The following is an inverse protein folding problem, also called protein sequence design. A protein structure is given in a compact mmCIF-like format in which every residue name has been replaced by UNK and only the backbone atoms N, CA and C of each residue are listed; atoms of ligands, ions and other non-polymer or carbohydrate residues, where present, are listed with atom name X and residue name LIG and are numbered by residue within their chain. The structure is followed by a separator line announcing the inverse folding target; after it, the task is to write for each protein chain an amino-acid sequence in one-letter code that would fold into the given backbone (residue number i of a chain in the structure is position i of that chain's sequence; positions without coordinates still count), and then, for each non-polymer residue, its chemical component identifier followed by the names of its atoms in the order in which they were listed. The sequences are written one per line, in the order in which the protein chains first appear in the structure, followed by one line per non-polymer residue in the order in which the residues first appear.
data_IF_125979660821
#
_entry.id   IF_125979660821
#
_cell.length_a   1.000
_cell.length_b   1.000
_cell.length_c   1.000
_cell.angle_alpha   90.00
_cell.angle_beta   90.00
_cell.angle_gamma   90.00
#
_symmetry.space_group_name_H-M   'P 1'
#
loop_
_entity.id
_entity.type
_entity.pdbx_description
1 polymer ?
#
# COMPACT_ATOMS: atom_id res chain seq x y z
N UNK A 1 -12.06 17.97 -31.75
CA UNK A 1 -13.33 18.28 -32.31
C UNK A 1 -13.83 19.16 -31.72
N UNK A 2 -14.35 20.06 -31.53
CA UNK A 2 -14.79 21.66 -30.88
C UNK A 2 -16.23 21.01 -29.80
N UNK A 3 -16.42 20.79 -28.98
CA UNK A 3 -17.47 20.56 -27.99
C UNK A 3 -17.80 21.93 -27.51
N UNK A 4 -19.74 21.01 -27.22
CA UNK A 4 -20.75 22.94 -26.77
C UNK A 4 -21.01 22.45 -25.44
N UNK A 5 -20.45 23.49 -24.57
CA UNK A 5 -20.79 23.33 -23.01
C UNK A 5 -21.93 24.32 -22.39
N UNK A 6 -22.89 24.25 -21.86
CA UNK A 6 -23.81 24.95 -20.76
C UNK A 6 -22.74 24.74 -19.38
N UNK A 7 -22.69 26.13 -19.66
CA UNK A 7 -21.82 26.81 -18.11
C UNK A 7 -22.97 27.32 -17.26
N UNK A 8 -23.05 26.71 -15.75
CA UNK A 8 -23.83 27.02 -15.00
C UNK A 8 -22.70 27.63 -13.80
N UNK A 9 -22.78 28.56 -12.85
CA UNK A 9 -21.75 29.07 -11.86
C UNK A 9 -20.44 28.34 -12.31
N UNK A 10 -19.91 28.72 -13.59
CA UNK A 10 -18.64 28.92 -13.95
C UNK A 10 -18.70 27.31 -14.01
N UNK A 11 -19.19 26.29 -13.85
CA UNK A 11 -18.79 25.06 -14.29
C UNK A 11 -19.45 24.24 -15.66
N UNK A 12 -19.04 23.41 -16.56
CA UNK A 12 -19.54 22.67 -17.21
C UNK A 12 -20.38 21.68 -17.33
N UNK A 13 -21.90 22.22 -17.21
CA UNK A 13 -22.68 21.37 -16.67
C UNK A 13 -23.44 20.15 -17.33
N UNK A 14 -23.45 21.04 -18.94
CA UNK A 14 -23.90 19.66 -19.63
C UNK A 14 -22.77 19.86 -20.80
N UNK A 15 -22.63 18.89 -21.43
CA UNK A 15 -21.13 18.96 -22.61
C UNK A 15 -21.57 17.88 -23.70
N UNK A 16 -21.75 18.44 -24.97
CA UNK A 16 -22.00 17.76 -26.40
C UNK A 16 -20.95 17.74 -27.11
N UNK A 17 -20.76 16.54 -27.97
CA UNK A 17 -20.04 16.66 -29.30
C UNK A 17 -20.68 17.21 -30.61
N UNK A 18 -22.12 17.04 -30.17
CA UNK A 18 -22.68 17.61 -31.26
C UNK A 18 -23.58 18.56 -31.55
N UNK A 19 -23.91 19.05 -32.32
CA UNK A 19 -24.82 20.73 -32.62
C UNK A 19 -26.06 21.08 -31.41
N UNK A 20 -25.89 21.40 -30.34
CA UNK A 20 -27.09 21.77 -29.34
C UNK A 20 -28.06 21.86 -29.95
N UNK A 21 -28.24 22.71 -30.73
CA UNK A 21 -29.76 22.89 -31.50
C UNK A 21 -30.60 22.15 -32.33
N UNK A 22 -29.90 20.53 -32.28
CA UNK A 22 -30.84 19.53 -33.12
C UNK A 22 -30.56 18.61 -31.92
N UNK A 23 -30.30 18.63 -30.58
CA UNK A 23 -30.78 18.30 -29.16
C UNK A 23 -31.09 18.59 -28.10
N UNK A 24 -31.44 20.19 -28.13
CA UNK A 24 -32.38 20.37 -27.09
C UNK A 24 -33.34 21.60 -27.72
N UNK A 25 -34.47 22.27 -26.82
CA UNK A 25 -35.46 23.38 -26.99
C UNK A 25 -34.44 24.14 -27.61
N UNK A 26 -34.71 25.63 -28.17
CA UNK A 26 -34.20 26.86 -28.63
C UNK A 26 -33.82 27.62 -26.97
N UNK A 27 -34.30 27.64 -26.61
CA UNK A 27 -34.03 27.98 -25.09
C UNK A 27 -33.31 27.76 -24.17
N UNK A 28 -33.15 26.47 -24.33
CA UNK A 28 -31.88 25.52 -23.73
C UNK A 28 -30.32 25.33 -24.72
N UNK A 29 -30.49 25.23 -25.85
CA UNK A 29 -29.49 25.28 -26.99
C UNK A 29 -29.01 26.28 -26.92
N UNK A 30 -29.72 27.64 -27.45
CA UNK A 30 -29.31 29.01 -27.21
C UNK A 30 -27.89 29.32 -25.64
N UNK A 31 -28.00 28.55 -24.52
CA UNK A 31 -27.00 28.70 -23.29
C UNK A 31 -25.88 27.83 -23.68
N UNK A 32 -25.29 26.73 -24.78
CA UNK A 32 -24.33 26.46 -24.80
C UNK A 32 -23.54 27.28 -25.33
N UNK A 33 -22.17 27.12 -25.16
CA UNK A 33 -21.70 27.98 -25.72
C UNK A 33 -20.02 26.77 -26.20
N UNK A 34 -19.29 27.11 -27.48
CA UNK A 34 -18.32 26.50 -27.91
C UNK A 34 -17.18 26.34 -26.62
N UNK A 35 -16.64 25.68 -26.55
CA UNK A 35 -15.36 25.02 -25.67
C UNK A 35 -14.28 24.06 -26.24
N UNK A 36 -13.45 24.19 -25.92
CA UNK A 36 -12.49 23.13 -26.29
C UNK A 36 -13.16 21.32 -26.09
N UNK A 37 -12.22 21.00 -26.75
CA UNK A 37 -12.03 19.25 -27.11
C UNK A 37 -12.63 18.12 -25.85
N UNK A 38 -11.34 18.79 -25.52
CA UNK A 38 -11.11 17.82 -23.67
C UNK A 38 -11.91 18.28 -22.51
N UNK A 39 -12.91 19.69 -22.75
CA UNK A 39 -14.09 19.78 -21.52
C UNK A 39 -14.85 18.68 -21.39
N UNK A 40 -15.06 18.42 -20.12
CA UNK A 40 -16.42 17.53 -19.77
C UNK A 40 -16.55 17.94 -18.48
N UNK A 41 -18.05 17.59 -18.19
CA UNK A 41 -18.77 18.03 -17.57
C UNK A 41 -18.00 17.79 -16.17
N UNK A 42 -18.85 18.82 -15.32
CA UNK A 42 -17.71 19.14 -14.10
C UNK A 42 -16.80 20.07 -14.04
N UNK A 43 -16.17 20.37 -15.06
CA UNK A 43 -14.82 20.96 -15.02
C UNK A 43 -14.99 22.21 -14.87
N UNK A 44 -14.57 23.35 -14.32
CA UNK A 44 -14.77 24.33 -13.78
C UNK A 44 -13.91 25.26 -14.80
N UNK A 45 -14.90 26.67 -15.38
CA UNK A 45 -13.75 27.41 -16.04
C UNK A 45 -13.33 28.72 -15.16
N UNK A 46 -11.95 28.78 -15.12
CA UNK A 46 -10.97 29.60 -15.01
C UNK A 46 -10.53 30.23 -15.46
N UNK A 47 -11.25 31.22 -15.73
CA UNK A 47 -10.74 32.44 -16.91
C UNK A 47 -10.97 32.28 -18.26
N UNK A 48 -9.91 31.94 -18.89
CA UNK A 48 -9.53 31.40 -20.71
C UNK A 48 -9.02 29.82 -20.20
N UNK A 49 -9.03 29.45 -19.28
CA UNK A 49 -9.07 27.96 -19.10
C UNK A 49 -9.79 27.21 -18.43
N UNK A 50 -9.65 25.78 -18.84
CA UNK A 50 -10.70 24.71 -17.68
C UNK A 50 -10.04 23.77 -17.11
N UNK A 51 -9.93 23.49 -15.53
CA UNK A 51 -9.61 22.94 -14.67
C UNK A 51 -10.94 21.59 -14.13
N UNK A 52 -10.07 20.59 -14.59
CA UNK A 52 -10.83 19.06 -14.50
C UNK A 52 -11.54 19.51 -12.80
N UNK A 53 -12.26 18.86 -12.23
CA UNK A 53 -12.45 18.46 -10.64
C UNK A 53 -11.47 17.48 -10.45
N UNK A 54 -11.08 17.96 -9.16
CA UNK A 54 -9.86 17.29 -8.19
C UNK A 54 -10.33 15.84 -8.18
N UNK A 55 -9.68 14.79 -8.27
CA UNK A 55 -10.10 12.83 -8.13
C UNK A 55 -10.32 13.41 -6.66
N UNK A 56 -10.72 12.59 -6.14
CA UNK A 56 -11.27 11.90 -4.89
C UNK A 56 -10.16 11.33 -4.29
N UNK A 57 -8.78 11.61 -3.41
CA UNK A 57 -7.88 11.45 -3.18
C UNK A 57 -8.18 9.56 -2.43
N UNK A 58 -7.45 8.63 -3.24
CA UNK A 58 -7.45 7.54 -3.11
C UNK A 58 -7.62 7.24 -1.30
N UNK A 59 -8.22 6.68 -1.50
CA UNK A 59 -8.12 6.13 0.69
C UNK A 59 -7.28 5.49 0.80
N UNK A 60 -6.70 5.32 1.48
CA UNK A 60 -5.64 4.07 1.95
C UNK A 60 -6.16 2.60 2.38
N UNK A 61 -5.92 1.52 1.57
CA UNK A 61 -6.42 0.83 1.98
C UNK A 61 -6.50 0.33 3.44
N UNK A 62 -7.12 -0.49 4.35
CA UNK A 62 -7.69 -0.49 5.61
C UNK A 62 -6.45 -1.69 5.97
N UNK A 63 -5.67 -1.77 6.63
CA UNK A 63 -4.10 -2.50 6.99
C UNK A 63 -4.80 -4.32 7.56
N UNK A 64 -4.58 -5.37 6.67
CA UNK A 64 -5.12 -6.49 7.44
C UNK A 64 -4.64 -6.70 9.10
N UNK A 65 -5.25 -7.62 9.53
CA UNK A 65 -4.85 -7.37 11.20
C UNK A 65 -3.94 -8.96 10.61
N UNK A 66 -2.82 -8.79 11.41
CA UNK A 66 -1.39 -9.60 11.93
C UNK A 66 -1.60 -10.42 12.87
N UNK A 67 -1.16 -11.56 12.88
CA UNK A 67 -0.62 -12.69 14.35
C UNK A 67 1.24 -12.71 14.47
N UNK A 68 1.31 -11.49 15.49
CA UNK A 68 2.46 -11.11 16.06
C UNK A 68 3.14 -12.06 17.15
N UNK A 69 2.37 -12.85 17.92
CA UNK A 69 2.47 -13.88 18.81
C UNK A 69 2.76 -15.03 18.21
N UNK A 70 3.68 -16.11 18.70
CA UNK A 70 4.09 -17.08 17.91
C UNK A 70 4.34 -18.61 19.16
N UNK A 71 4.24 -19.50 19.17
CA UNK A 71 5.03 -20.14 20.22
C UNK A 71 6.50 -21.03 19.09
N UNK A 72 7.39 -21.12 20.12
CA UNK A 72 9.06 -21.39 19.54
C UNK A 72 9.05 -22.11 18.49
N UNK A 73 8.30 -23.00 17.99
CA UNK A 73 8.11 -24.26 16.59
C UNK A 73 7.39 -22.82 16.05
N UNK A 74 6.23 -22.51 16.08
CA UNK A 74 5.78 -22.25 15.11
C UNK A 74 6.50 -20.60 14.94
N UNK A 75 7.12 -20.15 15.02
CA UNK A 75 7.83 -19.05 14.95
C UNK A 75 9.53 -19.16 14.13
N UNK A 76 9.95 -20.38 14.51
CA UNK A 76 10.62 -20.85 13.54
C UNK A 76 10.27 -21.35 11.96
N UNK A 77 8.95 -21.77 12.07
CA UNK A 77 8.58 -22.38 11.01
C UNK A 77 8.40 -20.85 9.85
N UNK A 78 8.53 -19.83 10.69
CA UNK A 78 8.45 -18.45 9.47
C UNK A 78 9.60 -18.58 8.79
N UNK A 79 10.57 -18.87 9.26
CA UNK A 79 11.81 -19.40 8.65
C UNK A 79 11.42 -20.36 7.27
N UNK A 80 12.45 -20.44 6.19
CA UNK A 80 12.97 -21.45 5.31
C UNK A 80 13.82 -22.49 6.23
N UNK A 81 13.44 -23.89 5.26
CA UNK A 81 14.41 -25.01 6.04
C UNK A 81 15.81 -24.66 5.90
N UNK A 82 16.02 -23.67 4.66
CA UNK A 82 17.18 -23.72 4.42
C UNK A 82 17.68 -22.64 5.44
N UNK A 83 17.31 -21.59 5.93
CA UNK A 83 17.82 -20.89 6.93
C UNK A 83 18.15 -21.24 7.82
N UNK A 84 17.18 -22.06 8.43
CA UNK A 84 17.32 -22.64 9.77
C UNK A 84 18.28 -23.52 9.78
N UNK A 85 18.63 -24.38 8.81
CA UNK A 85 20.08 -24.95 8.37
C UNK A 85 20.96 -23.71 8.82
N UNK A 86 21.28 -22.79 8.09
CA UNK A 86 22.65 -22.00 7.80
C UNK A 86 22.21 -21.57 9.66
N UNK A 87 21.38 -20.99 10.03
CA UNK A 87 21.20 -20.44 11.72
C UNK A 87 21.74 -21.47 12.64
N UNK A 88 21.54 -23.09 11.85
CA UNK A 88 21.96 -24.03 12.97
C UNK A 88 23.68 -24.18 13.10
N UNK A 89 23.90 -24.18 11.38
CA UNK A 89 25.40 -24.29 10.93
C UNK A 89 26.25 -23.02 11.66
N UNK A 90 25.67 -21.96 11.77
CA UNK A 90 26.72 -20.64 12.48
C UNK A 90 26.46 -20.63 13.89
N UNK A 91 26.05 -21.47 14.48
CA UNK A 91 25.76 -21.39 15.95
C UNK A 91 27.05 -21.89 16.80
N UNK A 92 28.05 -22.90 15.96
CA UNK A 92 29.23 -23.20 16.76
C UNK A 92 30.57 -22.22 16.85
N UNK A 93 30.08 -21.12 15.87
CA UNK A 93 31.28 -20.59 15.37
C UNK A 93 30.65 -19.01 16.05
N UNK A 94 29.46 -18.41 15.99
CA UNK A 94 29.24 -17.74 16.33
C UNK A 94 28.32 -17.52 18.12
N UNK A 95 29.04 -16.88 18.72
CA UNK A 95 28.22 -16.88 20.09
C UNK A 95 26.80 -16.57 20.39
N UNK A 96 26.37 -15.13 19.69
CA UNK A 96 25.49 -14.21 19.69
C UNK A 96 24.63 -15.39 19.06
N UNK A 97 24.42 -15.89 17.79
CA UNK A 97 23.71 -17.04 17.72
C UNK A 97 23.16 -18.27 18.51
N UNK A 98 24.22 -18.46 18.93
CA UNK A 98 24.16 -19.87 20.41
C UNK A 98 23.73 -19.10 21.14
N UNK A 99 23.77 -18.20 21.43
CA UNK A 99 22.89 -17.47 23.00
C UNK A 99 21.19 -17.13 22.88
N UNK A 100 21.13 -16.34 21.14
CA UNK A 100 20.05 -15.91 21.08
C UNK A 100 18.81 -17.47 20.68
N UNK A 101 19.76 -18.55 20.41
CA UNK A 101 18.82 -19.82 20.29
C UNK A 101 18.81 -20.74 21.09
N UNK A 102 19.83 -20.01 22.15
CA UNK A 102 19.42 -21.61 23.38
C UNK A 102 18.60 -20.37 24.40
N UNK A 103 18.06 -19.22 24.41
CA UNK A 103 16.94 -18.48 24.67
C UNK A 103 15.38 -19.07 24.07
N UNK A 104 15.19 -18.99 22.59
CA UNK A 104 14.39 -19.81 22.15
C UNK A 104 14.11 -21.75 22.17
N UNK A 105 15.13 -22.00 22.26
CA UNK A 105 14.90 -23.72 23.09
C UNK A 105 14.84 -23.64 24.13
N UNK A 106 14.93 -22.77 24.92
CA UNK A 106 14.57 -22.94 26.52
C UNK A 106 13.02 -23.74 26.75
N UNK A 107 12.40 -24.65 27.56
CA UNK A 107 11.42 -25.37 27.17
C UNK A 107 10.01 -24.81 28.18
N UNK A 108 10.79 -23.47 28.59
CA UNK A 108 9.83 -22.70 29.66
C UNK A 108 8.94 -21.22 28.72
N UNK A 109 9.87 -21.06 27.70
CA UNK A 109 9.53 -20.13 26.31
C UNK A 109 7.85 -20.92 25.73
N UNK A 110 7.31 -20.36 26.29
CA UNK A 110 5.89 -20.70 25.47
C UNK A 110 5.48 -19.70 24.49
N UNK A 111 5.39 -18.22 24.73
CA UNK A 111 5.87 -17.48 23.23
C UNK A 111 6.84 -16.13 23.02
N UNK A 112 6.58 -16.48 21.65
CA UNK A 112 8.06 -15.40 20.93
C UNK A 112 6.81 -14.32 20.29
N UNK A 113 6.83 -12.94 20.68
CA UNK A 113 6.27 -12.09 19.82
C UNK A 113 7.88 -11.34 18.96
N UNK A 114 7.10 -10.99 17.70
CA UNK A 114 7.97 -10.53 16.96
C UNK A 114 7.87 -8.99 16.62
N UNK A 115 7.11 -8.49 17.62
CA UNK A 115 7.03 -6.64 17.64
C UNK A 115 8.11 -6.39 19.08
N UNK A 116 8.48 -7.90 19.76
CA UNK A 116 9.69 -7.28 20.83
C UNK A 116 10.97 -6.87 20.06
N UNK A 117 11.74 -6.02 21.09
CA UNK A 117 12.99 -5.10 20.73
C UNK A 117 13.67 -6.35 20.20
N UNK A 118 14.05 -7.73 21.63
CA UNK A 118 14.91 -8.72 21.38
C UNK A 118 14.42 -9.75 20.24
N UNK A 119 13.64 -9.99 19.86
CA UNK A 119 13.72 -10.96 18.55
C UNK A 119 14.02 -9.92 17.41
N UNK A 120 13.54 -8.70 16.96
CA UNK A 120 13.85 -7.94 15.87
C UNK A 120 15.55 -7.85 16.30
N UNK A 121 16.15 -7.44 16.71
CA UNK A 121 17.43 -7.44 17.08
C UNK A 121 18.55 -8.82 16.90
N UNK A 122 17.50 -9.66 17.52
CA UNK A 122 17.99 -10.99 16.34
C UNK A 122 17.86 -11.27 15.10
N UNK A 123 16.51 -11.03 14.66
CA UNK A 123 16.38 -10.94 12.79
C UNK A 123 17.36 -10.13 12.20
N UNK A 124 17.49 -8.93 12.84
CA UNK A 124 18.44 -7.88 12.03
C UNK A 124 20.05 -8.38 12.44
N UNK A 125 20.49 -9.18 13.60
CA UNK A 125 21.48 -9.56 13.90
C UNK A 125 22.04 -11.00 12.35
N UNK A 126 20.80 -11.78 12.40
CA UNK A 126 20.95 -12.83 11.40
C UNK A 126 20.99 -11.90 10.00
N UNK A 127 20.51 -11.40 9.82
CA UNK A 127 20.87 -10.55 8.44
C UNK A 127 21.91 -9.81 8.05
N UNK A 128 22.70 -9.06 9.24
CA UNK A 128 24.00 -9.08 9.17
C UNK A 128 25.14 -9.84 9.08
N UNK A 129 24.85 -10.82 9.79
CA UNK A 129 25.69 -12.37 9.26
C UNK A 129 25.30 -13.08 8.29
N UNK A 130 24.66 -11.94 7.25
CA UNK A 130 23.82 -12.79 6.16
C UNK A 130 23.43 -14.15 5.99
N UNK A 131 22.86 -14.89 7.20
CA UNK A 131 22.72 -16.04 7.10
C UNK A 131 20.91 -15.98 7.12
N UNK A 132 20.35 -14.85 6.92
CA UNK A 132 18.71 -14.59 6.10
C UNK A 132 19.04 -12.69 5.51
N UNK A 133 18.00 -12.70 4.45
CA UNK A 133 17.86 -11.25 4.04
C UNK A 133 17.59 -10.08 4.72
N UNK A 134 17.94 -9.16 4.53
CA UNK A 134 17.33 -7.88 5.37
C UNK A 134 15.43 -7.69 5.33
N UNK A 135 15.25 -8.23 4.05
CA UNK A 135 13.70 -8.04 3.50
C UNK A 135 12.93 -9.27 4.38
N UNK A 136 13.61 -10.38 3.94
CA UNK A 136 13.42 -11.87 5.48
C UNK A 136 13.01 -11.27 6.74
N UNK A 137 14.38 -10.83 7.28
CA UNK A 137 14.29 -10.09 8.70
C UNK A 137 13.15 -9.22 8.82
N UNK A 138 12.93 -8.49 7.80
CA UNK A 138 11.16 -6.97 7.99
C UNK A 138 9.94 -8.23 7.79
N UNK A 139 10.12 -9.00 6.60
CA UNK A 139 9.08 -10.15 6.64
C UNK A 139 8.56 -10.93 8.11
N UNK A 140 9.22 -11.28 8.38
CA UNK A 140 9.13 -12.27 9.84
C UNK A 140 8.89 -11.12 10.67
N UNK A 141 9.52 -9.71 10.63
CA UNK A 141 9.06 -9.40 11.98
C UNK A 141 8.14 -8.22 11.66
N UNK A 142 7.05 -8.40 10.94
CA UNK A 142 6.14 -7.81 10.62
C UNK A 142 4.88 -9.02 10.95
N UNK A 143 5.21 -10.35 10.83
CA UNK A 143 3.88 -11.70 11.68
C UNK A 143 3.52 -12.52 10.36
N UNK A 144 2.31 -13.09 11.03
CA UNK A 144 1.74 -13.67 9.20
C UNK A 144 0.34 -12.98 9.57
N UNK A 145 -0.33 -12.90 8.40
CA UNK A 145 -1.46 -12.64 8.02
C UNK A 145 -2.50 -13.41 8.97
N UNK A 146 -3.66 -12.64 9.21
CA UNK A 146 -4.43 -13.32 9.75
C UNK A 146 -5.82 -13.73 8.79
#
# INVERSE_FOLDING_TARGET
MTKFARIIDGIAVDVVAADPAGLYHPDVASQFVSVPAQVERGWRKQGSTWAAPEAPAETPAAAVPRRTVFTPPEFLLLFTAAERVAIRAARPSNPVIADWLAILEDPRLSEVDVTRRSTRDGLDYLASENLITPARAAEIGTGAAL
#
